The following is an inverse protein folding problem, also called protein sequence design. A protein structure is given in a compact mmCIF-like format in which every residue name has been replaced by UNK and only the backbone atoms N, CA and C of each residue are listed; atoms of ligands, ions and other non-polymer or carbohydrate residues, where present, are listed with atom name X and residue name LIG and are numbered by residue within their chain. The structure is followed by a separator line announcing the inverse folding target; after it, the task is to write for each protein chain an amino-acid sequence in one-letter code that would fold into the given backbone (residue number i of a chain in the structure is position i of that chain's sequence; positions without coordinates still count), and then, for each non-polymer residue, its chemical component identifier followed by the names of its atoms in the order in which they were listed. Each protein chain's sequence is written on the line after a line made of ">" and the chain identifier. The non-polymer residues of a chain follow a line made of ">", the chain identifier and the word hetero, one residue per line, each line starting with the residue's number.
data_IF_460518428671
#
_entry.id   IF_460518428671
#
_cell.length_a   1.000
_cell.length_b   1.000
_cell.length_c   1.000
_cell.angle_alpha   90.00
_cell.angle_beta   90.00
_cell.angle_gamma   90.00
#
_symmetry.space_group_name_H-M   'P 1'
#
loop_
_entity.id
_entity.type
_entity.pdbx_description
1 polymer ?
#
# COMPACT_ATOMS: atom_id res chain seq x y z
N UNK A 1 -25.48 0.80 -41.81
CA UNK A 1 -24.58 -0.16 -41.28
C UNK A 1 -23.76 0.55 -40.42
N UNK A 2 -23.52 1.63 -40.48
CA UNK A 2 -22.46 1.95 -39.20
C UNK A 2 -23.62 1.81 -37.68
N UNK A 3 -24.75 1.70 -37.88
CA UNK A 3 -24.90 1.63 -36.07
C UNK A 3 -25.23 0.21 -35.50
N UNK A 4 -25.21 -0.81 -36.81
CA UNK A 4 -25.20 -2.27 -36.32
C UNK A 4 -23.73 -2.94 -35.45
N UNK A 5 -22.68 -2.07 -36.13
CA UNK A 5 -21.37 -2.52 -35.28
C UNK A 5 -21.02 -1.55 -34.00
N UNK A 6 -21.75 -1.23 -33.43
CA UNK A 6 -21.88 -0.49 -31.65
C UNK A 6 -22.62 -1.42 -31.40
N UNK A 7 -23.95 -1.68 -31.91
CA UNK A 7 -24.90 -2.37 -31.40
C UNK A 7 -24.07 -3.90 -30.97
N UNK A 8 -23.36 -4.64 -32.17
CA UNK A 8 -22.56 -5.81 -31.37
C UNK A 8 -21.59 -5.56 -30.39
N UNK A 9 -21.17 -4.52 -31.00
CA UNK A 9 -19.89 -4.45 -29.57
C UNK A 9 -20.32 -3.96 -28.27
N UNK A 10 -21.53 -3.53 -28.13
CA UNK A 10 -22.34 -3.31 -26.82
C UNK A 10 -23.09 -4.35 -26.30
N UNK A 11 -23.38 -5.53 -26.98
CA UNK A 11 -23.61 -6.77 -26.86
C UNK A 11 -22.90 -7.84 -26.01
N UNK A 12 -21.44 -7.66 -27.36
CA UNK A 12 -20.89 -8.33 -26.40
C UNK A 12 -19.50 -8.22 -25.20
N UNK A 13 -19.61 -6.79 -25.28
CA UNK A 13 -19.11 -6.26 -23.89
C UNK A 13 -19.57 -6.41 -22.53
N UNK A 14 -20.91 -6.15 -22.50
CA UNK A 14 -21.96 -6.46 -21.28
C UNK A 14 -21.43 -7.96 -20.68
N UNK A 15 -21.50 -9.12 -20.97
CA UNK A 15 -21.25 -10.26 -20.66
C UNK A 15 -19.78 -10.39 -19.86
N UNK A 16 -18.71 -9.60 -20.94
CA UNK A 16 -17.06 -9.68 -21.03
C UNK A 16 -17.21 -8.77 -19.10
N UNK A 17 -17.59 -7.46 -19.16
CA UNK A 17 -17.56 -6.68 -18.52
C UNK A 17 -18.08 -7.32 -16.50
N UNK A 18 -19.04 -8.23 -16.96
CA UNK A 18 -20.08 -8.80 -15.51
C UNK A 18 -18.57 -9.50 -15.28
N UNK A 19 -18.25 -10.13 -15.46
CA UNK A 19 -16.63 -11.36 -15.27
C UNK A 19 -15.73 -10.16 -14.79
N UNK A 20 -15.42 -9.38 -14.93
CA UNK A 20 -14.28 -8.24 -14.16
C UNK A 20 -15.25 -7.88 -12.75
N UNK A 21 -16.27 -7.52 -12.70
CA UNK A 21 -17.21 -7.55 -11.79
C UNK A 21 -17.30 -8.88 -10.59
N UNK A 22 -17.83 -10.44 -11.34
CA UNK A 22 -17.70 -11.64 -10.78
C UNK A 22 -15.90 -11.60 -9.92
N UNK A 23 -14.85 -11.17 -10.87
CA UNK A 23 -13.53 -11.31 -10.33
C UNK A 23 -13.35 -10.55 -9.05
N UNK A 24 -13.95 -9.35 -9.21
CA UNK A 24 -13.54 -8.37 -7.64
C UNK A 24 -14.53 -9.15 -6.99
N UNK A 25 -15.76 -9.55 -6.81
CA UNK A 25 -16.89 -9.67 -5.58
C UNK A 25 -17.10 -10.98 -5.81
N UNK A 26 -16.66 -12.23 -6.20
CA UNK A 26 -16.89 -13.65 -6.24
C UNK A 26 -15.92 -14.22 -5.25
N UNK A 27 -16.42 -14.14 -3.52
CA UNK A 27 -15.64 -14.83 -2.69
C UNK A 27 -15.58 -16.20 -3.35
N UNK A 28 -14.13 -16.51 -3.06
CA UNK A 28 -13.26 -17.90 -2.80
C UNK A 28 -13.08 -18.37 -1.69
N UNK A 29 -14.06 -19.37 -1.22
CA UNK A 29 -14.41 -19.87 0.21
C UNK A 29 -13.00 -21.05 0.40
N UNK A 30 -12.73 -21.37 -0.80
CA UNK A 30 -12.03 -22.49 -0.65
C UNK A 30 -10.68 -23.03 -0.16
N UNK A 31 -10.02 -21.09 -0.13
CA UNK A 31 -8.80 -20.55 0.55
C UNK A 31 -8.73 -20.98 2.24
N UNK A 32 -10.20 -21.83 2.78
CA UNK A 32 -9.91 -21.88 4.06
C UNK A 32 -9.72 -23.01 4.38
N UNK A 33 -9.69 -23.62 3.65
CA UNK A 33 -9.24 -25.38 3.80
C UNK A 33 -8.26 -25.77 4.00
N UNK A 34 -7.61 -25.69 5.24
CA UNK A 34 -6.34 -26.01 5.53
C UNK A 34 -5.73 -24.92 5.98
N UNK A 35 -3.90 -24.74 6.20
CA UNK A 35 -3.57 -23.41 6.18
C UNK A 35 -3.39 -22.51 5.36
N UNK A 36 -3.81 -22.30 4.16
CA UNK A 36 -4.04 -21.56 3.13
C UNK A 36 -4.09 -19.92 3.32
N UNK A 37 -5.64 -19.84 4.23
CA UNK A 37 -5.54 -18.16 4.65
C UNK A 37 -4.51 -17.70 5.62
N UNK A 38 -3.12 -17.95 5.64
CA UNK A 38 -2.63 -17.52 6.44
C UNK A 38 -1.49 -16.97 5.12
N UNK A 39 -1.52 -17.73 4.23
CA UNK A 39 -0.73 -16.74 3.19
C UNK A 39 -1.89 -15.26 3.19
N UNK A 40 -3.07 -15.98 2.78
CA UNK A 40 -3.93 -14.76 1.73
C UNK A 40 -3.84 -13.75 2.91
N UNK A 41 -3.96 -13.64 4.33
CA UNK A 41 -3.60 -12.99 5.22
C UNK A 41 -2.33 -11.91 5.46
N UNK A 42 -1.38 -12.92 5.24
CA UNK A 42 -0.16 -12.32 4.85
C UNK A 42 0.08 -11.07 4.00
N UNK A 43 -0.20 -11.69 2.67
CA UNK A 43 0.00 -10.73 1.07
C UNK A 43 -1.84 -9.44 1.49
N UNK A 44 -2.56 -9.73 2.54
CA UNK A 44 -3.50 -8.78 2.16
C UNK A 44 -3.12 -7.64 3.30
N UNK A 45 -2.70 -8.41 4.56
CA UNK A 45 -1.82 -7.73 5.60
C UNK A 45 -0.56 -6.41 5.17
N UNK A 46 -0.07 -7.24 4.50
CA UNK A 46 1.69 -6.36 3.20
C UNK A 46 0.43 -5.33 2.65
N UNK A 47 -0.44 -5.52 1.89
CA UNK A 47 -0.96 -4.41 1.07
C UNK A 47 -1.46 -3.41 2.00
N UNK A 48 -2.47 -3.65 3.27
CA UNK A 48 -2.37 -3.01 4.14
C UNK A 48 -1.81 -1.99 4.86
N UNK A 49 -0.34 -2.53 5.39
CA UNK A 49 0.44 -1.80 5.84
C UNK A 49 1.19 -1.09 4.67
N UNK A 50 1.26 -0.94 3.75
CA UNK A 50 1.42 -0.24 2.08
C UNK A 50 0.65 0.90 2.28
N UNK A 51 -0.72 0.46 2.05
CA UNK A 51 -1.80 1.51 1.44
C UNK A 51 -2.24 2.65 2.76
N UNK A 52 -2.11 2.58 4.22
CA UNK A 52 -1.76 2.92 5.23
C UNK A 52 -0.46 3.67 5.86
N UNK A 53 0.03 3.20 4.74
CA UNK A 53 1.42 3.65 5.91
C UNK A 53 1.78 2.98 7.05
N UNK A 54 1.82 2.04 7.34
CA UNK A 54 1.52 1.80 8.91
C UNK A 54 3.31 1.37 8.66
N UNK A 55 4.06 1.24 10.10
CA UNK A 55 5.69 0.67 9.81
C UNK A 55 6.44 1.22 9.85
N UNK A 56 6.27 2.13 8.72
CA UNK A 56 7.35 3.31 8.30
C UNK A 56 7.38 4.52 8.61
N UNK A 57 6.91 4.70 9.92
CA UNK A 57 7.29 5.87 10.61
C UNK A 57 5.93 7.52 9.79
N UNK A 58 5.93 7.26 8.93
CA UNK A 58 4.99 7.96 7.81
C UNK A 58 3.68 8.48 8.88
N UNK A 59 3.24 7.55 9.78
CA UNK A 59 1.70 8.26 10.44
C UNK A 59 2.47 8.56 11.91
N UNK A 60 3.90 8.24 12.16
CA UNK A 60 3.69 9.13 13.29
C UNK A 60 4.45 10.54 13.00
N UNK A 61 4.92 10.52 11.99
CA UNK A 61 5.23 11.90 11.33
C UNK A 61 3.93 13.04 11.35
N UNK A 62 3.01 12.12 10.34
CA UNK A 62 1.70 12.98 9.97
C UNK A 62 0.73 13.30 11.76
N UNK A 63 0.99 12.39 12.39
CA UNK A 63 0.43 12.55 13.85
C UNK A 63 1.44 14.02 14.92
N UNK A 64 2.16 14.19 14.28
CA UNK A 64 3.03 14.89 15.35
C UNK A 64 2.89 16.54 14.98
N UNK A 65 2.32 16.49 13.27
CA UNK A 65 1.42 17.20 12.54
C UNK A 65 0.12 17.80 12.60
N UNK A 66 -0.51 17.00 13.74
CA UNK A 66 -2.40 17.04 13.69
C UNK A 66 -2.00 17.88 14.81
N UNK A 67 -3.43 19.17 14.68
CA UNK A 67 -3.59 20.33 15.57
C UNK A 67 -4.29 19.60 16.78
N UNK A 68 -4.47 19.82 18.21
CA UNK A 68 -4.93 19.09 19.33
C UNK A 68 -6.09 19.37 19.48
N UNK A 69 -6.94 19.26 18.58
CA UNK A 69 -8.81 20.23 18.13
C UNK A 69 -8.92 18.86 17.11
N UNK A 70 -7.91 17.88 16.35
CA UNK A 70 -8.39 17.00 15.63
C UNK A 70 -8.74 15.53 16.56
N UNK A 71 -9.69 14.77 16.18
CA UNK A 71 -10.01 13.44 16.83
C UNK A 71 -9.10 12.67 16.40
N UNK A 72 -8.36 11.81 17.12
CA UNK A 72 -7.11 10.40 16.85
C UNK A 72 -8.40 9.38 16.41
N UNK A 73 -9.48 9.16 17.22
CA UNK A 73 -10.17 8.37 16.95
C UNK A 73 -11.08 8.48 15.63
N UNK A 74 -11.63 9.41 15.43
CA UNK A 74 -12.22 9.63 13.60
C UNK A 74 -11.30 9.40 12.79
N UNK A 75 -10.31 10.16 13.01
CA UNK A 75 -9.32 9.87 11.94
C UNK A 75 -8.70 8.89 11.33
N UNK A 76 -8.62 7.55 12.40
CA UNK A 76 -8.27 6.38 12.30
C UNK A 76 -9.30 5.42 11.73
N UNK A 77 -10.85 6.22 11.90
CA UNK A 77 -11.85 5.36 11.36
C UNK A 77 -11.49 5.74 9.42
N UNK A 78 -12.16 6.65 9.55
CA UNK A 78 -12.50 7.63 8.57
C UNK A 78 -10.95 7.58 7.30
N UNK A 79 -9.59 7.60 7.73
CA UNK A 79 -8.97 6.69 6.74
C UNK A 79 -8.41 5.42 5.83
N UNK A 80 -9.02 4.86 6.92
CA UNK A 80 -9.24 2.88 6.33
C UNK A 80 -10.28 3.35 5.29
N UNK A 81 -11.50 4.18 5.55
CA UNK A 81 -12.64 3.89 4.84
C UNK A 81 -12.75 4.48 3.57
N UNK A 82 -11.96 5.41 3.55
CA UNK A 82 -11.92 6.56 2.29
C UNK A 82 -10.59 5.89 1.28
N UNK A 83 -9.57 5.15 2.11
CA UNK A 83 -8.45 4.13 1.06
C UNK A 83 -9.18 2.95 0.73
N UNK A 84 -10.70 2.18 1.51
CA UNK A 84 -10.54 1.05 0.34
C UNK A 84 -12.23 1.48 -0.37
N UNK A 85 -12.76 2.61 -0.09
CA UNK A 85 -13.99 3.35 -1.40
C UNK A 85 -12.71 3.65 -2.59
N UNK A 86 -11.35 4.33 -2.50
CA UNK A 86 -11.00 4.66 -3.53
C UNK A 86 -10.93 3.32 -4.14
N UNK A 87 -9.94 2.67 -3.51
CA UNK A 87 -9.31 1.69 -4.34
C UNK A 87 -10.53 0.51 -4.72
N UNK A 88 -11.26 0.63 -4.49
CA UNK A 88 -12.68 -0.22 -5.05
C UNK A 88 -13.30 0.64 -6.51
N UNK A 89 -13.18 1.34 -6.13
CA UNK A 89 -13.55 2.75 -7.29
C UNK A 89 -12.39 2.52 -8.52
N UNK A 90 -11.29 2.45 -8.12
CA UNK A 90 -10.34 1.94 -9.10
C UNK A 90 -10.05 1.18 -9.91
N UNK A 91 -10.70 0.04 -8.89
CA UNK A 91 -10.81 -1.94 -9.64
C UNK A 91 -12.09 -1.68 -9.99
N UNK A 92 -13.07 -1.23 -9.78
CA UNK A 92 -14.33 -1.02 -10.84
C UNK A 92 -14.38 -0.36 -12.20
N UNK A 93 -13.07 0.53 -12.04
CA UNK A 93 -12.73 1.45 -13.52
C UNK A 93 -11.85 0.24 -14.71
N UNK A 94 -11.01 -0.09 -13.87
CA UNK A 94 -9.57 -1.21 -14.11
C UNK A 94 -10.22 -2.81 -15.02
N UNK A 95 -10.61 -3.17 -13.74
CA UNK A 95 -11.35 -4.55 -13.84
C UNK A 95 -11.81 -4.93 -15.25
N UNK A 96 -13.05 -4.29 -15.01
CA UNK A 96 -14.00 -4.73 -16.32
C UNK A 96 -13.18 -4.40 -17.64
N UNK A 97 -12.56 -3.05 -17.36
CA UNK A 97 -12.02 -2.97 -18.92
C UNK A 97 -11.01 -3.69 -19.47
N UNK A 98 -10.52 -4.56 -18.57
CA UNK A 98 -9.18 -5.64 -18.54
C UNK A 98 -9.71 -6.66 -19.21
N UNK A 99 -11.38 -7.29 -18.85
CA UNK A 99 -11.84 -8.38 -19.44
C UNK A 99 -12.64 -8.11 -20.49
N UNK A 100 -13.04 -6.74 -20.72
CA UNK A 100 -13.76 -6.63 -22.08
C UNK A 100 -12.28 -6.22 -23.11
N UNK A 101 -11.18 -6.51 -22.58
CA UNK A 101 -9.84 -6.80 -23.70
C UNK A 101 -9.75 -7.52 -23.88
N UNK A 102 -10.58 -8.97 -23.14
CA UNK A 102 -10.17 -10.31 -22.96
C UNK A 102 -8.65 -10.70 -22.24
N UNK A 103 -8.22 -9.84 -21.95
CA UNK A 103 -6.59 -9.81 -20.90
C UNK A 103 -7.04 -10.39 -19.77
N UNK A 104 -5.95 -11.02 -19.37
CA UNK A 104 -6.34 -11.50 -18.07
C UNK A 104 -5.52 -10.32 -17.08
N UNK A 105 -5.90 -10.55 -15.69
CA UNK A 105 -5.96 -9.38 -15.01
C UNK A 105 -4.32 -9.47 -14.55
N UNK A 106 -3.47 -9.11 -15.13
CA UNK A 106 -2.03 -9.09 -14.42
C UNK A 106 -1.40 -8.20 -13.24
N UNK A 107 -0.45 -8.72 -12.12
CA UNK A 107 -0.68 -8.17 -11.10
C UNK A 107 0.59 -6.74 -11.27
N UNK A 108 1.23 -5.59 -10.34
CA UNK A 108 1.53 -4.76 -10.08
C UNK A 108 1.89 -3.90 -11.10
N UNK A 109 3.43 -3.73 -11.70
CA UNK A 109 3.25 -2.57 -12.93
C UNK A 109 3.21 -3.26 -14.11
N UNK A 110 3.28 -4.58 -14.71
CA UNK A 110 2.65 -5.10 -15.64
C UNK A 110 0.68 -4.66 -15.86
N UNK A 111 0.21 -4.63 -14.90
CA UNK A 111 -1.33 -3.71 -15.38
C UNK A 111 -1.53 -2.38 -15.61
N UNK A 112 -0.48 -1.90 -14.96
CA UNK A 112 -0.79 -0.43 -14.68
C UNK A 112 -0.07 -0.22 -16.51
N UNK A 113 1.45 -0.82 -16.75
CA UNK A 113 2.39 0.18 -17.77
C UNK A 113 1.71 -0.48 -19.04
N UNK A 114 1.51 -1.97 -19.35
CA UNK A 114 0.98 -2.87 -20.01
C UNK A 114 0.07 -2.75 -20.60
N UNK A 115 -0.89 -3.43 -19.64
CA UNK A 115 -2.13 -3.90 -19.80
C UNK A 115 -3.08 -2.75 -19.75
N UNK A 116 -3.21 -1.38 -18.76
CA UNK A 116 -4.01 -0.10 -19.29
C UNK A 116 -3.38 0.43 -20.61
N UNK A 117 -1.82 0.33 -20.57
CA UNK A 117 -1.96 0.95 -22.22
C UNK A 117 -2.33 0.46 -23.41
N UNK A 118 -2.53 -1.35 -23.11
CA UNK A 118 -3.31 -1.51 -24.31
C UNK A 118 -4.77 -1.41 -24.71
N UNK A 119 -5.44 -1.30 -23.49
CA UNK A 119 -6.91 -0.78 -23.47
C UNK A 119 -6.99 0.79 -23.73
N UNK A 120 -6.20 1.96 -23.72
CA UNK A 120 -6.28 2.95 -24.03
C UNK A 120 -6.09 3.12 -25.42
N UNK A 121 -5.07 2.15 -26.20
CA UNK A 121 -4.85 2.29 -27.46
C UNK A 121 -5.81 1.93 -28.34
N UNK A 122 -6.93 0.72 -27.75
CA UNK A 122 -7.79 -0.14 -28.41
C UNK A 122 -9.29 0.99 -28.16
N UNK A 123 -9.42 2.16 -27.17
CA UNK A 123 -10.06 3.21 -27.18
C UNK A 123 -10.11 4.19 -28.20
N UNK A 124 -9.33 4.27 -29.38
CA UNK A 124 -9.27 5.07 -30.34
C UNK A 124 -8.83 6.91 -30.03
N UNK A 125 -9.64 7.68 -30.57
CA UNK A 125 -8.88 8.87 -30.55
C UNK A 125 -9.10 9.81 -29.17
N UNK A 126 -10.05 8.55 -28.07
CA UNK A 126 -9.65 9.51 -26.72
C UNK A 126 -9.13 8.70 -25.98
N UNK A 127 -8.37 7.75 -26.60
CA UNK A 127 -7.31 6.70 -25.38
C UNK A 127 -5.95 7.65 -24.85
N UNK A 128 -5.39 8.38 -26.18
CA UNK A 128 -4.30 9.18 -25.33
C UNK A 128 -5.25 10.30 -24.67
N UNK A 129 -6.03 10.94 -24.81
CA UNK A 129 -6.69 11.90 -22.84
C UNK A 129 -6.91 10.63 -22.14
N UNK A 130 -7.56 9.96 -22.41
CA UNK A 130 -7.31 9.34 -20.64
C UNK A 130 -6.28 8.45 -20.11
N UNK A 131 -5.27 7.77 -21.26
CA UNK A 131 -4.29 8.06 -20.47
C UNK A 131 -3.71 9.00 -20.14
N UNK A 132 -3.07 9.95 -21.07
CA UNK A 132 -2.72 10.91 -20.24
C UNK A 132 -3.18 11.19 -18.87
N UNK A 133 -4.59 11.27 -18.80
CA UNK A 133 -5.18 11.65 -17.54
C UNK A 133 -5.09 10.50 -16.54
N UNK A 134 -4.86 9.35 -16.66
CA UNK A 134 -4.97 8.40 -15.77
C UNK A 134 -3.27 8.49 -15.16
N UNK A 135 -2.08 8.45 -15.90
CA UNK A 135 -0.68 8.51 -16.11
C UNK A 135 -0.05 10.03 -14.94
N UNK A 136 -0.75 11.14 -15.75
CA UNK A 136 -1.29 12.24 -15.01
C UNK A 136 -1.31 12.23 -13.30
N UNK A 137 -2.55 11.46 -13.48
CA UNK A 137 -2.66 11.19 -11.96
C UNK A 137 -1.93 10.47 -10.98
N UNK A 138 -1.28 9.09 -11.97
CA UNK A 138 -0.44 8.38 -11.05
C UNK A 138 1.16 8.93 -10.45
N UNK A 139 1.52 10.10 -11.55
CA UNK A 139 2.54 10.70 -11.23
C UNK A 139 2.44 11.96 -10.16
N UNK A 140 0.79 12.66 -10.01
CA UNK A 140 0.69 13.22 -8.75
C UNK A 140 0.61 12.18 -7.34
N UNK A 141 -0.04 11.73 -8.01
CA UNK A 141 -0.18 10.59 -6.09
C UNK A 141 1.57 9.58 -6.08
N UNK A 142 2.13 9.47 -7.32
CA UNK A 142 3.64 9.07 -6.65
C UNK A 142 4.67 10.55 -5.83
N UNK A 143 4.48 11.77 -6.31
CA UNK A 143 5.34 12.35 -6.07
C UNK A 143 4.32 12.59 -4.52
N UNK A 144 3.35 12.94 -4.24
CA UNK A 144 2.66 13.16 -3.24
C UNK A 144 3.56 12.05 -1.81
N UNK A 145 3.10 10.88 -2.53
CA UNK A 145 3.86 9.45 -1.64
C UNK A 145 5.46 9.67 -0.92
N UNK A 146 5.99 9.99 -2.06
CA UNK A 146 7.54 10.21 -1.88
C UNK A 146 7.71 11.56 -1.28
N UNK A 147 7.32 12.39 -0.99
CA UNK A 147 7.27 13.24 -0.47
C UNK A 147 7.20 12.87 1.17
N UNK A 148 5.95 12.27 1.59
CA UNK A 148 5.96 12.05 2.85
C UNK A 148 6.78 10.71 3.26
N UNK A 149 7.01 10.18 2.07
CA UNK A 149 8.57 8.84 2.85
C UNK A 149 10.04 9.90 3.59
N UNK A 150 10.18 10.79 2.52
CA UNK A 150 11.25 11.73 2.50
C UNK A 150 10.88 12.67 4.01
N UNK A 151 9.74 12.99 4.36
CA UNK A 151 9.58 13.77 5.48
C UNK A 151 9.75 12.78 7.00
N UNK A 152 9.48 11.64 6.51
CA UNK A 152 9.28 10.36 7.55
C UNK A 152 10.50 10.50 8.19
N UNK A 153 11.88 9.85 6.79
CA UNK A 153 13.06 9.57 7.24
C UNK A 153 13.35 10.92 7.69
N UNK A 154 13.50 12.12 7.24
CA UNK A 154 14.14 13.34 7.41
C UNK A 154 13.59 13.94 8.58
N UNK A 155 12.37 13.84 9.62
CA UNK A 155 12.31 14.62 10.54
C UNK A 155 12.53 12.95 11.94
N UNK A 156 12.52 11.89 11.21
CA UNK A 156 13.05 11.08 12.44
C UNK A 156 14.78 11.69 12.96
N UNK A 157 15.54 11.75 11.79
CA UNK A 157 16.93 12.28 11.73
C UNK A 157 17.15 13.88 12.45
N UNK A 158 16.25 14.50 12.38
CA UNK A 158 16.11 16.06 12.87
C UNK A 158 15.42 15.72 14.37
N UNK A 159 14.64 15.17 14.66
CA UNK A 159 14.31 14.69 16.03
C UNK A 159 15.73 14.52 16.87
N UNK A 160 16.39 13.34 16.04
CA UNK A 160 17.69 12.82 17.17
C UNK A 160 18.44 13.65 16.67
N UNK A 161 18.66 14.69 16.27
CA UNK A 161 19.82 16.18 16.26
C UNK A 161 18.94 16.63 17.48
N UNK A 162 17.58 16.97 17.40
CA UNK A 162 17.38 18.21 18.12
C UNK A 162 17.45 17.62 19.76
N UNK A 163 17.32 16.16 20.20
CA UNK A 163 17.43 15.09 21.24
C UNK A 163 19.07 15.75 21.67
N UNK A 164 19.52 15.23 21.20
CA UNK A 164 21.50 15.36 21.50
C UNK A 164 21.84 17.22 21.53
N UNK A 165 21.06 18.39 21.11
CA UNK A 165 21.38 19.43 21.14
C UNK A 165 21.83 19.96 20.14
N UNK A 166 22.01 19.32 19.03
CA UNK A 166 22.75 19.48 17.68
C UNK A 166 21.71 20.45 16.89
N UNK A 167 22.52 21.64 16.57
CA UNK A 167 22.31 22.24 15.18
C UNK A 167 22.03 21.59 13.87
N UNK A 168 20.80 21.26 13.23
CA UNK A 168 20.70 20.86 11.78
C UNK A 168 20.19 22.12 11.08
N UNK A 169 20.28 21.64 9.56
CA UNK A 169 19.88 22.13 8.07
C UNK A 169 19.21 21.01 7.83
N UNK A 170 17.72 21.26 7.89
CA UNK A 170 16.58 21.10 7.34
C UNK A 170 16.73 20.31 5.74
N UNK A 171 17.32 21.96 5.22
CA UNK A 171 17.76 20.95 3.42
C UNK A 171 18.54 20.14 3.29
N UNK A 172 19.81 20.59 4.10
CA UNK A 172 20.72 19.80 3.62
C UNK A 172 20.11 17.88 3.79
N UNK A 173 19.67 17.95 4.86
CA UNK A 173 18.92 16.50 5.33
C UNK A 173 18.22 16.21 3.84
N UNK A 174 17.47 16.77 3.90
CA UNK A 174 16.11 16.41 3.01
C UNK A 174 17.18 16.22 1.36
N UNK A 175 17.73 16.90 0.91
CA UNK A 175 18.79 16.80 0.04
C UNK A 175 19.49 15.51 0.36
N UNK A 176 20.20 15.09 1.35
CA UNK A 176 21.15 13.90 1.13
C UNK A 176 19.77 12.70 1.00
N UNK A 177 18.72 12.73 2.26
CA UNK A 177 17.68 11.47 2.15
C UNK A 177 17.36 11.63 0.70
N UNK A 178 16.92 12.27 -0.34
CA UNK A 178 16.65 11.75 -1.48
C UNK A 178 17.41 11.69 -2.37
N UNK A 179 18.78 12.51 -1.87
CA UNK A 179 19.83 11.58 -2.98
C UNK A 179 20.23 10.24 -2.77
N UNK A 180 20.14 9.68 -1.68
CA UNK A 180 20.02 8.25 -1.61
C UNK A 180 19.08 7.06 -1.72
N UNK A 181 17.94 8.40 -1.76
CA UNK A 181 16.72 7.31 -2.56
C UNK A 181 16.99 7.13 -3.79
N UNK A 182 17.20 8.20 -4.64
CA UNK A 182 17.77 8.16 -5.98
C UNK A 182 18.51 7.11 -6.32
N UNK A 183 19.73 6.90 -5.55
CA UNK A 183 20.71 6.17 -5.78
C UNK A 183 19.94 4.42 -5.70
N UNK A 184 19.22 4.25 -4.48
CA UNK A 184 18.80 3.30 -4.04
C UNK A 184 17.49 2.85 -5.05
N UNK A 185 17.27 3.34 -6.38
CA UNK A 185 15.98 2.95 -7.07
C UNK A 185 16.40 3.15 -7.80
N UNK A 186 18.19 3.42 -8.94
CA UNK A 186 18.85 3.07 -9.66
C UNK A 186 18.82 1.28 -10.02
N UNK A 187 18.90 0.36 -9.14
CA UNK A 187 18.87 -0.97 -9.86
C UNK A 187 17.39 -1.40 -10.34
N UNK A 188 16.41 -0.91 -9.76
CA UNK A 188 14.70 -0.77 -10.15
C UNK A 188 15.05 -0.58 -11.26
N UNK A 189 14.90 0.39 -12.01
CA UNK A 189 15.12 1.15 -12.98
C UNK A 189 15.55 0.33 -14.38
N UNK A 190 17.17 0.10 -13.66
CA UNK A 190 17.94 -0.50 -14.58
C UNK A 190 17.55 -2.15 -15.03
N UNK A 191 16.85 -2.71 -13.88
CA UNK A 191 16.04 -3.80 -13.87
C UNK A 191 14.89 -4.33 -14.86
N UNK A 192 14.55 -2.47 -15.06
CA UNK A 192 13.21 -2.34 -15.89
C UNK A 192 11.79 -3.00 -15.40
N UNK A 193 11.77 -3.23 -13.90
CA UNK A 193 10.86 -3.68 -13.00
C UNK A 193 10.43 -4.84 -13.41
N UNK A 194 12.07 -5.70 -13.58
CA UNK A 194 11.61 -6.99 -14.04
C UNK A 194 11.31 -7.36 -15.29
N UNK A 195 10.95 -6.54 -16.24
CA UNK A 195 10.36 -6.31 -17.61
C UNK A 195 11.32 -6.94 -18.37
N UNK A 196 10.99 -8.03 -19.69
CA UNK A 196 12.28 -7.77 -20.70
C UNK A 196 13.05 -6.58 -21.10
N UNK A 197 14.15 -6.49 -21.05
CA UNK A 197 14.90 -5.31 -21.68
C UNK A 197 15.67 -4.77 -20.46
N UNK A 198 15.82 -5.09 -19.51
CA UNK A 198 16.27 -4.89 -18.27
C UNK A 198 17.83 -5.17 -18.76
N UNK A 199 18.90 -4.16 -18.09
CA UNK A 199 19.95 -4.64 -18.41
C UNK A 199 20.75 -4.43 -17.06
N UNK A 200 20.30 -4.53 -15.79
CA UNK A 200 20.72 -5.18 -14.89
C UNK A 200 19.92 -6.59 -14.39
N UNK A 201 20.66 -7.70 -13.62
CA UNK A 201 20.10 -9.00 -13.77
C UNK A 201 19.50 -9.03 -12.34
N UNK A 202 18.48 -9.98 -12.01
CA UNK A 202 17.57 -10.51 -10.85
C UNK A 202 18.64 -10.63 -9.50
N UNK A 203 17.78 -10.29 -8.55
CA UNK A 203 18.53 -11.16 -7.39
C UNK A 203 17.68 -12.55 -6.79
N UNK A 204 18.61 -13.58 -7.74
CA UNK A 204 17.84 -15.22 -7.49
C UNK A 204 17.10 -15.03 -8.39
N UNK A 205 15.81 -15.14 -7.84
CA UNK A 205 14.38 -15.71 -8.74
C UNK A 205 13.68 -14.52 -8.65
N UNK A 206 13.88 -12.94 -7.81
CA UNK A 206 13.20 -11.99 -7.78
C UNK A 206 14.11 -10.89 -8.68
N UNK A 207 13.08 -10.09 -8.96
CA UNK A 207 13.39 -8.88 -9.61
C UNK A 207 14.30 -7.67 -8.59
N UNK A 208 14.28 -6.58 -8.74
CA UNK A 208 14.79 -5.67 -8.00
C UNK A 208 14.02 -5.04 -7.28
N UNK A 209 12.66 -4.39 -7.88
CA UNK A 209 11.29 -4.46 -7.51
C UNK A 209 10.88 -5.19 -6.24
N UNK A 210 10.38 -6.49 -6.61
CA UNK A 210 10.22 -7.47 -5.66
C UNK A 210 11.15 -7.85 -4.55
N UNK A 211 12.17 -8.00 -4.68
CA UNK A 211 13.41 -7.52 -3.72
C UNK A 211 12.78 -6.54 -2.52
N UNK A 212 12.55 -5.42 -3.06
CA UNK A 212 12.58 -4.26 -2.27
C UNK A 212 11.24 -4.33 -1.84
N UNK A 213 10.60 -4.97 -2.39
CA UNK A 213 8.92 -4.75 -1.44
C UNK A 213 8.95 -5.61 -1.09
N UNK A 214 9.51 -7.44 -0.70
CA UNK A 214 9.72 -7.82 0.15
C UNK A 214 10.05 -7.71 1.28
N UNK A 215 11.59 -6.76 1.75
CA UNK A 215 12.18 -6.59 2.38
C UNK A 215 11.33 -5.06 2.81
N UNK A 216 10.78 -4.17 2.33
CA UNK A 216 10.30 -3.47 3.15
C UNK A 216 8.25 -3.77 3.82
N UNK A 217 7.37 -3.98 2.61
CA UNK A 217 6.52 -4.56 2.66
C UNK A 217 6.33 -6.05 3.37
N UNK A 218 6.88 -6.71 3.20
CA UNK A 218 7.37 -8.44 3.64
C UNK A 218 7.63 -8.14 5.05
N UNK A 219 8.76 -7.77 5.22
CA UNK A 219 9.21 -7.95 6.83
C UNK A 219 9.61 -6.72 7.79
N UNK A 220 10.26 -5.31 7.15
CA UNK A 220 10.54 -3.96 8.05
C UNK A 220 8.74 -3.36 8.23
N UNK A 221 7.48 -3.13 7.31
CA UNK A 221 6.71 -2.67 7.93
C UNK A 221 6.13 -3.69 8.91
N UNK A 222 5.83 -4.95 8.71
CA UNK A 222 4.69 -5.68 9.60
C UNK A 222 6.08 -5.58 11.04
N UNK A 223 6.85 -5.88 11.48
CA UNK A 223 7.84 -5.72 12.36
C UNK A 223 8.21 -4.76 13.03
N UNK A 224 8.26 -3.55 12.35
CA UNK A 224 8.31 -2.37 13.04
C UNK A 224 6.88 -1.54 13.91
N UNK A 225 5.77 -2.45 12.85
CA UNK A 225 4.35 -2.02 13.62
C UNK A 225 3.62 -3.17 14.37
N UNK A 226 4.52 -4.35 14.51
CA UNK A 226 4.42 -5.00 15.69
C UNK A 226 5.59 -4.87 17.34
N UNK A 227 6.54 -3.92 16.68
CA UNK A 227 6.89 -3.19 17.86
C UNK A 227 6.37 -2.08 18.03
N UNK A 228 5.40 -1.44 17.58
CA UNK A 228 4.97 -0.16 17.79
C UNK A 228 4.15 -0.72 18.65
N UNK A 229 3.10 -1.66 18.34
CA UNK A 229 2.09 -2.30 18.95
C UNK A 229 2.71 -2.58 20.65
N UNK A 230 3.74 -3.16 20.50
CA UNK A 230 4.29 -3.62 22.24
C UNK A 230 4.58 -2.39 22.73
N UNK A 231 4.94 -1.68 22.09
CA UNK A 231 5.55 -0.49 22.97
C UNK A 231 3.97 0.33 23.57
N UNK A 232 2.72 0.72 22.48
CA UNK A 232 1.89 1.19 23.28
C UNK A 232 1.02 0.44 23.47
N UNK A 233 0.99 -0.65 23.76
CA UNK A 233 0.03 -1.81 24.34
C UNK A 233 0.72 -2.27 25.62
N UNK A 234 2.07 -2.18 26.64
CA UNK A 234 2.52 -3.25 27.40
C UNK A 234 3.45 -1.49 27.92
N UNK A 235 4.37 -0.92 27.15
CA UNK A 235 5.15 -0.17 27.87
C UNK A 235 4.39 1.54 27.92
N UNK A 236 3.53 1.93 27.38
CA UNK A 236 2.82 2.96 27.55
C UNK A 236 1.90 2.82 28.45
N UNK A 237 1.77 3.60 29.72
CA UNK A 237 0.49 3.61 30.53
C UNK A 237 -1.01 3.86 29.60
N UNK A 238 -1.91 3.24 29.92
CA UNK A 238 -3.34 3.63 29.26
C UNK A 238 -3.79 4.85 29.67
N UNK A 239 -3.34 5.24 30.96
CA UNK A 239 -3.45 6.95 30.91
C UNK A 239 -3.01 7.68 30.00
N UNK A 240 -1.82 7.80 29.71
CA UNK A 240 -0.70 8.55 28.66
C UNK A 240 -1.44 8.39 27.46
N UNK A 241 -1.92 6.97 26.90
CA UNK A 241 -3.34 6.94 25.54
C UNK A 241 -4.26 7.36 25.86
N UNK A 242 -5.04 7.44 26.85
CA UNK A 242 -6.33 8.54 27.18
C UNK A 242 -5.95 9.70 27.20
N UNK A 243 -4.98 10.34 27.74
CA UNK A 243 -4.71 11.29 27.42
C UNK A 243 -4.61 12.37 26.26
N UNK A 244 -3.44 11.48 25.41
CA UNK A 244 -3.50 12.25 24.46
C UNK A 244 -4.64 12.49 23.31
N UNK A 245 -5.51 11.18 23.43
CA UNK A 245 -6.34 10.90 22.44
C UNK A 245 -7.92 11.98 23.35
N UNK A 246 -7.83 12.05 24.17
CA UNK A 246 -8.77 12.93 24.97
C UNK A 246 -8.55 14.66 25.08
N UNK A 247 -7.41 14.86 24.15
CA UNK A 247 -6.88 16.25 24.29
C UNK A 247 -8.12 17.01 23.44
N UNK A 248 -8.28 18.47 24.13
CA UNK A 248 -9.04 19.32 24.03
C UNK A 248 -10.55 19.02 23.78
N UNK A 249 -10.91 18.04 25.12
CA UNK A 249 -12.48 17.55 24.90
C UNK A 249 -12.69 16.48 23.92
N UNK A 250 -12.04 15.97 23.34
CA UNK A 250 -12.31 14.33 22.37
C UNK A 250 -12.64 13.80 23.24
N UNK A 251 -13.47 12.45 22.47
CA UNK A 251 -13.86 11.89 23.60
C UNK A 251 -12.96 9.69 22.92
N UNK A 252 -12.29 9.55 23.74
CA UNK A 252 -11.89 8.03 23.61
C UNK A 252 -12.90 6.93 23.53
N UNK A 253 -13.82 7.15 22.40
CA UNK A 253 -14.76 6.18 22.68
C UNK A 253 -14.16 4.92 22.48
N UNK A 254 -14.74 3.89 23.30
CA UNK A 254 -14.65 2.61 22.94
C UNK A 254 -12.91 2.13 23.25
N UNK A 255 -12.32 2.97 24.53
CA UNK A 255 -11.16 2.71 24.94
C UNK A 255 -11.08 1.34 25.54
N UNK A 256 -11.72 0.42 25.98
CA UNK A 256 -11.51 -1.01 26.39
C UNK A 256 -11.39 -1.88 24.81
N UNK A 257 -11.63 -1.64 23.96
CA UNK A 257 -11.40 -2.19 22.81
C UNK A 257 -10.53 -1.94 22.14
N UNK A 258 -10.11 -0.47 21.93
CA UNK A 258 -8.83 -0.18 21.73
C UNK A 258 -7.68 -0.46 22.45
N UNK A 259 -7.69 -0.54 23.56
CA UNK A 259 -6.89 -0.94 24.10
C UNK A 259 -6.40 -2.54 24.01
N UNK A 260 -7.68 -3.49 23.73
CA UNK A 260 -7.73 -4.70 23.49
C UNK A 260 -6.78 -5.08 22.23
N UNK A 261 -7.22 -4.02 21.39
CA UNK A 261 -6.71 -4.47 19.57
C UNK A 261 -5.04 -4.52 19.60
N UNK A 262 -4.77 -3.27 20.25
CA UNK A 262 -3.17 -2.91 20.90
C UNK A 262 -2.33 -3.64 21.91
N UNK A 263 -3.37 -5.15 22.68
CA UNK A 263 -2.79 -5.93 23.62
C UNK A 263 -2.78 -7.07 22.79
N UNK A 264 -3.36 -7.60 21.99
CA UNK A 264 -3.37 -8.94 21.78
C UNK A 264 -4.36 -8.84 20.07
N UNK A 265 -4.82 -8.33 19.44
CA UNK A 265 -5.43 -8.22 18.34
C UNK A 265 -4.41 -8.05 17.33
N UNK A 266 -3.85 -6.88 17.30
CA UNK A 266 -2.97 -5.91 16.59
C UNK A 266 -1.02 -6.64 16.64
N UNK A 267 -0.88 -6.98 17.44
CA UNK A 267 0.67 -8.31 17.80
C UNK A 267 0.23 -9.32 16.86
N UNK A 268 -0.85 -10.27 17.47
CA UNK A 268 -1.03 -11.79 16.70
C UNK A 268 -0.98 -11.41 15.59
N UNK A 269 -2.01 -10.70 14.84
CA UNK A 269 -2.27 -9.99 13.54
C UNK A 269 -0.79 -10.26 12.89
N UNK A 270 0.16 -9.04 12.82
CA UNK A 270 1.34 -8.49 12.84
C UNK A 270 2.15 -9.67 13.03
N UNK A 271 2.27 -10.59 13.97
CA UNK A 271 3.33 -11.48 14.21
C UNK A 271 2.90 -12.99 12.71
N UNK A 272 1.36 -13.12 12.61
CA UNK A 272 1.18 -13.99 11.56
C UNK A 272 1.57 -12.89 10.10
N UNK A 273 1.02 -12.02 9.88
CA UNK A 273 1.87 -11.35 8.33
C UNK A 273 2.82 -11.81 8.22
N UNK A 274 3.87 -11.35 9.56
CA UNK A 274 4.96 -11.60 9.05
C UNK A 274 5.79 -12.58 9.35
N UNK A 275 4.90 -14.02 9.97
CA UNK A 275 5.32 -15.56 9.54
C UNK A 275 5.29 -15.65 8.26
N UNK A 276 3.76 -15.84 8.07
CA UNK A 276 3.08 -15.57 6.56
C UNK A 276 4.14 -15.34 5.65
N UNK A 277 4.90 -13.76 5.32
CA UNK A 277 5.47 -13.08 4.71
C UNK A 277 6.81 -13.75 4.42
N UNK A 278 7.58 -14.09 5.79
CA UNK A 278 9.12 -15.27 5.59
C UNK A 278 9.09 -16.41 5.12
N UNK A 279 7.24 -17.38 5.56
CA UNK A 279 7.28 -18.39 4.84
C UNK A 279 6.96 -18.43 3.19
N UNK A 280 6.19 -18.05 2.86
CA UNK A 280 6.22 -17.65 1.36
C UNK A 280 8.09 -16.95 0.36
N UNK A 281 8.47 -16.30 1.38
CA UNK A 281 9.46 -15.84 0.96
C UNK A 281 10.91 -16.84 0.84
N UNK A 282 10.75 -17.51 1.88
CA UNK A 282 12.04 -18.58 2.07
C UNK A 282 11.41 -19.96 1.69
N UNK A 283 10.29 -20.52 1.30
CA UNK A 283 9.43 -21.55 0.57
C UNK A 283 9.96 -22.75 2.23
N UNK A 284 9.58 -22.17 3.31
CA UNK A 284 9.76 -22.47 4.47
C UNK A 284 8.70 -24.06 4.77
N UNK A 285 7.27 -23.83 4.07
CA UNK A 285 6.13 -24.51 3.77
C UNK A 285 5.56 -24.50 5.27
N UNK A 286 5.35 -23.65 5.69
CA UNK A 286 5.16 -23.70 7.33
C UNK A 286 3.44 -23.58 7.33
N UNK A 287 2.96 -23.02 6.26
CA UNK A 287 1.74 -23.11 5.65
C UNK A 287 0.74 -23.29 4.58
N UNK A 288 1.61 -24.25 3.81
CA UNK A 288 1.06 -25.32 2.91
C UNK A 288 0.31 -26.09 3.16
#
# INVERSE_FOLDING_TARGET
>A
TRFSTVTGVQTCALPISTKGLEFMFSPDFSVFKGSGWVGILATAGGQVFFSLSLGMAAMITYGSYLSKQESLVKNSIIVPICDTIVALMAGLAVMPAVFAMGMEPAGGPGLLFVTLQAVFNDMGTLGPVFGFLMYFLVFIAAITSSISLIEGVASAYIDSKVAKGQSYNRKAIVGIVSALLFIENLPTCLNALGMPGGHLANIGKFCWLDFYDLLAEGIMMPLGSLILAIIVGYKLKAEWVESEVSLEGNSFAGRSFWMFCFKVTAPIGMALVLAGQLDAFFALGLFN
#
